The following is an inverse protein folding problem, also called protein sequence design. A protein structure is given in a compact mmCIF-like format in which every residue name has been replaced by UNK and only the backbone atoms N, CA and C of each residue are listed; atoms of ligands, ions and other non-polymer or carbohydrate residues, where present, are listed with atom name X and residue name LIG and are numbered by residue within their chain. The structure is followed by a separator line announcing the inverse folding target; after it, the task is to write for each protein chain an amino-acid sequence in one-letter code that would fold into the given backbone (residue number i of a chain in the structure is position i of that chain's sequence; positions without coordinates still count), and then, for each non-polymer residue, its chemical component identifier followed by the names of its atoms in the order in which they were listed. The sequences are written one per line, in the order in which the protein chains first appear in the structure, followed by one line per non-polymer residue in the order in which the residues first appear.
data_IF_005627609962
#
_entry.id   IF_005627609962
#
_cell.length_a   1.000
_cell.length_b   1.000
_cell.length_c   1.000
_cell.angle_alpha   90.00
_cell.angle_beta   90.00
_cell.angle_gamma   90.00
#
_symmetry.space_group_name_H-M   'P 1'
#
loop_
_entity.id
_entity.type
_entity.pdbx_description
1 polymer ?
#
# COMPACT_ATOMS: atom_id res chain seq x y z
N UNK A 1 -0.08 15.27 16.72
CA UNK A 1 0.22 14.43 15.55
C UNK A 1 0.16 15.50 14.36
N UNK A 2 0.74 15.10 13.33
CA UNK A 2 0.56 15.96 12.01
C UNK A 2 -0.77 16.12 11.74
N UNK A 3 -0.73 17.59 11.18
CA UNK A 3 -2.38 17.99 10.72
C UNK A 3 -2.92 17.60 9.34
N UNK A 4 -1.85 17.24 8.42
CA UNK A 4 -2.05 16.36 7.52
C UNK A 4 -2.35 15.24 7.42
N UNK A 5 -1.29 14.58 8.15
CA UNK A 5 -1.31 13.22 8.84
C UNK A 5 -2.68 12.70 9.29
N UNK A 6 -2.84 13.70 10.31
CA UNK A 6 -5.03 12.87 10.71
C UNK A 6 -5.45 12.57 9.73
N UNK A 7 -5.37 13.93 9.06
CA UNK A 7 -6.25 14.16 7.74
C UNK A 7 -6.10 12.95 7.10
N UNK A 8 -5.33 12.71 6.48
CA UNK A 8 -4.77 11.24 5.33
C UNK A 8 -5.34 9.90 6.32
N UNK A 9 -5.21 10.40 7.25
CA UNK A 9 -5.03 8.83 8.43
C UNK A 9 -7.04 8.65 8.69
N UNK A 10 -7.54 9.64 8.46
CA UNK A 10 -9.19 9.34 9.08
C UNK A 10 -8.67 9.62 10.32
N UNK A 11 -8.22 10.99 10.87
CA UNK A 11 -8.09 10.36 12.41
C UNK A 11 -7.61 9.93 13.20
N UNK A 12 -6.22 8.62 12.76
CA UNK A 12 -5.37 7.74 13.02
C UNK A 12 -6.72 6.00 13.29
N UNK A 13 -8.06 6.54 12.45
CA UNK A 13 -8.94 5.49 12.20
C UNK A 13 -8.48 4.15 11.29
N UNK A 14 -7.27 4.54 10.55
CA UNK A 14 -6.94 3.47 9.67
C UNK A 14 -6.03 2.68 10.10
N UNK A 15 -5.36 1.73 10.33
CA UNK A 15 -4.68 1.06 10.60
C UNK A 15 -3.14 1.22 10.94
N UNK A 16 -2.74 1.36 9.83
CA UNK A 16 -1.35 1.82 10.31
C UNK A 16 -1.39 3.30 11.00
N UNK A 17 -1.57 4.02 11.36
CA UNK A 17 -1.40 5.17 12.32
C UNK A 17 -2.57 5.12 13.58
N UNK A 18 -3.29 3.96 14.15
CA UNK A 18 -4.07 3.91 15.36
C UNK A 18 -3.45 3.78 16.32
N UNK A 19 -3.79 4.14 17.22
CA UNK A 19 -3.09 4.45 18.67
C UNK A 19 -3.25 2.67 19.13
N UNK A 20 -2.03 1.90 19.82
CA UNK A 20 -2.34 0.68 20.38
C UNK A 20 -3.57 0.96 21.41
N UNK A 21 -3.93 -0.70 20.84
CA UNK A 21 -5.34 -0.34 22.23
C UNK A 21 -6.73 0.01 21.83
N UNK A 22 -6.62 0.68 20.74
CA UNK A 22 -7.42 1.44 20.16
C UNK A 22 -8.80 0.55 19.19
N UNK A 23 -8.00 -0.76 18.94
CA UNK A 23 -8.69 -1.63 18.54
C UNK A 23 -8.40 -3.15 18.60
N UNK A 24 -9.45 -3.94 19.00
CA UNK A 24 -8.74 -5.62 19.19
C UNK A 24 -8.27 -5.96 18.11
N UNK A 25 -7.48 -7.16 18.95
CA UNK A 25 -6.83 -7.72 18.57
C UNK A 25 -6.78 -8.18 17.06
N UNK A 26 -8.09 -8.91 16.83
CA UNK A 26 -8.78 -9.21 15.72
C UNK A 26 -8.46 -8.04 14.46
N UNK A 27 -8.59 -7.10 14.24
CA UNK A 27 -8.17 -5.83 13.71
C UNK A 27 -6.59 -5.69 12.91
N UNK A 28 -5.92 -6.13 13.62
CA UNK A 28 -4.34 -6.47 12.66
C UNK A 28 -4.11 -7.51 11.92
N UNK A 29 -4.20 -6.54 10.44
CA UNK A 29 -4.24 -7.31 9.49
C UNK A 29 -5.09 -8.06 8.65
N UNK A 30 -6.29 -8.14 7.60
CA UNK A 30 -6.36 -9.04 7.16
C UNK A 30 -5.63 -9.80 6.92
N UNK A 31 -5.64 -11.17 6.68
CA UNK A 31 -4.43 -11.68 5.67
C UNK A 31 -4.68 -11.81 4.23
N UNK A 32 -3.91 -11.24 4.17
CA UNK A 32 -3.77 -10.48 2.75
C UNK A 32 -3.40 -11.74 1.66
N UNK A 33 -4.28 -12.58 1.79
CA UNK A 33 -4.19 -13.94 0.84
C UNK A 33 -5.40 -13.35 -0.10
N UNK A 34 -4.75 -12.98 -0.86
CA UNK A 34 -6.00 -13.07 -2.72
C UNK A 34 -6.61 -14.29 -2.87
N UNK A 35 -8.20 -14.78 -2.90
CA UNK A 35 -8.17 -15.63 -3.21
C UNK A 35 -7.96 -15.68 -4.88
N UNK A 36 -6.69 -15.87 -5.41
CA UNK A 36 -6.41 -16.36 -6.96
C UNK A 36 -6.81 -14.98 -7.66
N UNK A 37 -5.23 -14.30 -7.90
CA UNK A 37 -5.08 -13.04 -8.74
C UNK A 37 -5.55 -13.99 -10.35
N UNK A 38 -6.64 -13.32 -10.45
CA UNK A 38 -7.21 -13.45 -12.24
C UNK A 38 -5.63 -12.68 -13.05
N UNK A 39 -5.31 -14.22 -14.03
CA UNK A 39 -4.56 -13.71 -14.96
C UNK A 39 -4.75 -13.02 -16.23
N UNK A 40 -4.89 -12.03 -16.08
CA UNK A 40 -5.15 -10.40 -17.57
C UNK A 40 -3.64 -10.43 -18.46
N UNK A 41 -4.24 -11.28 -19.19
CA UNK A 41 -2.98 -11.29 -20.28
C UNK A 41 -2.96 -9.64 -21.19
N UNK A 42 -1.97 -9.04 -20.83
CA UNK A 42 -1.61 -8.29 -21.92
C UNK A 42 -0.39 -8.69 -22.51
N UNK A 43 -0.01 -9.43 -23.64
CA UNK A 43 1.19 -9.44 -24.74
C UNK A 43 1.24 -8.42 -24.82
N UNK A 44 2.61 -8.21 -24.63
CA UNK A 44 3.34 -7.05 -25.32
C UNK A 44 3.65 -7.18 -26.93
N UNK A 45 3.12 -6.23 -27.86
CA UNK A 45 3.02 -6.11 -29.16
C UNK A 45 4.49 -6.03 -29.06
N UNK A 46 5.14 -6.56 -30.50
CA UNK A 46 6.45 -6.59 -30.43
C UNK A 46 7.27 -5.30 -30.52
N UNK A 47 8.38 -5.31 -29.61
CA UNK A 47 8.97 -4.33 -29.45
C UNK A 47 9.48 -3.52 -30.26
N UNK A 48 9.34 -3.09 -30.93
CA UNK A 48 10.12 -2.00 -31.23
C UNK A 48 11.58 -1.52 -30.38
N UNK A 49 12.29 -0.93 -31.41
CA UNK A 49 14.24 -0.44 -30.07
C UNK A 49 13.72 0.63 -29.52
N UNK A 50 13.08 1.33 -29.27
CA UNK A 50 12.29 2.43 -28.60
C UNK A 50 12.37 2.14 -26.72
N UNK A 51 13.31 2.90 -26.17
CA UNK A 51 13.31 2.92 -24.49
C UNK A 51 11.80 2.99 -23.67
N UNK A 52 11.76 2.21 -22.89
CA UNK A 52 10.24 1.97 -22.19
C UNK A 52 10.73 2.25 -20.75
N UNK A 53 9.53 2.63 -20.32
CA UNK A 53 9.27 3.38 -19.17
C UNK A 53 8.49 2.13 -18.01
N UNK A 54 9.38 1.45 -17.42
CA UNK A 54 9.24 0.32 -16.72
C UNK A 54 8.52 1.32 -15.42
N UNK A 55 8.79 2.02 -14.91
CA UNK A 55 8.33 2.59 -13.32
C UNK A 55 6.96 2.85 -13.44
N UNK A 56 6.48 3.53 -14.56
CA UNK A 56 5.03 3.82 -14.95
C UNK A 56 3.93 2.61 -15.07
N UNK A 57 4.68 1.38 -15.88
CA UNK A 57 4.01 0.34 -16.29
C UNK A 57 4.46 -0.92 -15.08
N UNK A 58 5.07 -0.93 -13.98
CA UNK A 58 4.97 -1.40 -13.03
C UNK A 58 3.70 -0.73 -11.82
N UNK A 59 3.94 0.64 -11.55
CA UNK A 59 2.98 1.31 -10.71
C UNK A 59 1.79 1.13 -10.93
N UNK A 60 1.08 1.14 -12.57
CA UNK A 60 0.05 0.11 -13.34
C UNK A 60 -0.06 -0.73 -12.75
N UNK A 61 0.93 -1.85 -13.30
CA UNK A 61 0.20 -3.44 -12.70
C UNK A 61 -0.05 -3.75 -11.49
N UNK A 62 0.72 -3.39 -10.77
CA UNK A 62 0.52 -3.70 -9.13
C UNK A 62 -0.75 -2.82 -8.92
N UNK A 63 -1.09 -1.63 -8.77
CA UNK A 63 -2.03 -1.13 -8.28
C UNK A 63 -3.63 -1.84 -9.34
N UNK A 64 -3.16 -2.85 -10.34
CA UNK A 64 -4.36 -3.05 -11.06
C UNK A 64 -4.40 -4.52 -10.25
N UNK A 65 -3.51 -5.18 -9.67
CA UNK A 65 -3.25 -6.33 -9.11
C UNK A 65 -4.07 -5.89 -7.65
N UNK A 66 -4.14 -5.03 -6.93
CA UNK A 66 -4.18 -4.46 -5.66
C UNK A 66 -5.64 -3.84 -5.71
N UNK A 67 -6.73 -3.58 -6.68
CA UNK A 67 -7.78 -2.49 -6.87
C UNK A 67 -8.77 -4.44 -7.44
N UNK A 68 -7.99 -5.51 -8.37
CA UNK A 68 -8.59 -6.31 -8.65
C UNK A 68 -9.36 -7.40 -6.92
N UNK A 69 -7.98 -7.85 -6.40
CA UNK A 69 -8.21 -7.84 -5.22
C UNK A 69 -8.88 -7.98 -4.02
N UNK A 70 -9.00 -6.30 -4.10
CA UNK A 70 -10.09 -5.53 -2.79
C UNK A 70 -11.16 -5.20 -3.36
N UNK A 71 -11.66 -5.26 -4.47
CA UNK A 71 -13.10 -4.08 -5.06
C UNK A 71 -13.42 -4.64 -6.23
N UNK A 72 -12.95 -5.80 -6.75
CA UNK A 72 -13.15 -6.88 -7.91
C UNK A 72 -12.66 -5.48 -9.15
N UNK A 73 -12.86 -5.86 -10.33
CA UNK A 73 -12.58 -5.02 -11.84
C UNK A 73 -12.84 -3.94 -12.11
N UNK A 74 -12.27 -2.85 -11.82
CA UNK A 74 -12.46 -1.37 -11.41
C UNK A 74 -12.35 -0.71 -13.55
N UNK A 75 -12.99 0.41 -13.24
CA UNK A 75 -12.70 1.03 -14.42
C UNK A 75 -11.53 1.60 -14.59
N UNK A 76 -10.67 1.42 -15.78
CA UNK A 76 -9.22 2.02 -15.70
C UNK A 76 -9.09 3.41 -15.62
N UNK A 77 -10.15 4.11 -15.97
CA UNK A 77 -10.30 5.90 -15.65
C UNK A 77 -10.37 5.61 -14.68
N UNK A 78 -11.15 5.48 -13.27
CA UNK A 78 -10.89 5.68 -11.89
C UNK A 78 -9.95 4.98 -11.01
N UNK A 79 -8.93 3.96 -11.93
CA UNK A 79 -7.94 3.57 -11.40
C UNK A 79 -6.94 4.68 -11.44
N UNK A 80 -6.95 5.60 -12.95
CA UNK A 80 -5.84 6.10 -12.87
C UNK A 80 -5.98 7.18 -12.01
N UNK A 81 -7.20 7.67 -11.74
CA UNK A 81 -7.40 8.91 -10.75
C UNK A 81 -6.61 8.88 -9.38
N UNK A 82 -7.65 7.21 -9.20
CA UNK A 82 -6.67 7.01 -7.87
C UNK A 82 -5.13 6.84 -7.96
N UNK A 83 -4.77 6.68 -8.30
CA UNK A 83 -3.15 6.75 -8.37
C UNK A 83 -2.80 7.97 -8.76
N UNK A 84 -3.22 8.86 -9.49
CA UNK A 84 -2.66 10.31 -9.59
C UNK A 84 -2.86 10.84 -8.13
N UNK A 85 -4.15 10.68 -7.46
CA UNK A 85 -4.38 11.34 -6.22
C UNK A 85 -3.78 10.65 -4.84
N UNK A 86 -3.33 9.57 -5.25
CA UNK A 86 -2.51 8.76 -4.29
C UNK A 86 -0.97 9.06 -4.42
N UNK A 87 -0.46 9.03 -5.46
CA UNK A 87 0.85 9.76 -5.72
C UNK A 87 0.86 11.51 -5.02
N UNK A 88 0.01 11.93 -5.45
CA UNK A 88 -0.25 13.48 -5.16
C UNK A 88 -0.19 13.85 -3.26
N UNK A 89 -0.96 12.47 -2.95
CA UNK A 89 -0.89 12.65 -1.38
C UNK A 89 0.08 12.72 -0.17
N UNK A 90 0.53 11.02 -0.89
CA UNK A 90 2.32 10.53 -0.67
C UNK A 90 2.87 11.56 -1.15
N UNK A 91 3.45 12.49 -1.54
CA UNK A 91 4.21 12.97 -2.10
C UNK A 91 4.14 14.78 -1.08
N UNK A 92 2.83 14.76 -0.17
CA UNK A 92 2.47 15.92 0.69
C UNK A 92 2.24 15.35 1.75
N UNK A 93 2.36 13.97 2.05
CA UNK A 93 2.74 13.43 3.06
C UNK A 93 4.34 13.26 3.70
N UNK A 94 4.89 13.31 2.43
CA UNK A 94 6.27 13.24 2.51
C UNK A 94 7.49 14.14 3.00
N UNK A 95 6.75 15.19 2.60
CA UNK A 95 7.33 16.64 2.78
C UNK A 95 7.14 17.09 3.94
N UNK A 96 8.08 18.32 4.40
CA UNK A 96 7.18 19.15 5.50
C UNK A 96 6.37 20.16 4.96
N UNK A 97 5.08 20.08 5.63
CA UNK A 97 3.73 20.85 5.34
C UNK A 97 3.97 22.00 6.09
N UNK A 98 4.13 23.04 6.07
CA UNK A 98 3.84 24.44 6.83
C UNK A 98 2.40 24.65 7.79
N UNK A 99 1.98 23.71 7.39
CA UNK A 99 0.49 23.48 8.54
C UNK A 99 0.78 22.45 9.36
N UNK A 100 1.82 21.37 9.26
CA UNK A 100 2.39 20.88 10.71
C UNK A 100 3.60 21.65 11.03
N UNK A 101 4.15 22.17 10.87
CA UNK A 101 5.24 23.02 11.43
C UNK A 101 4.97 24.24 12.15
N UNK A 102 4.26 25.21 11.72
CA UNK A 102 3.35 26.16 12.09
C UNK A 102 2.06 26.13 12.87
N UNK A 103 1.17 25.24 13.19
CA UNK A 103 -0.64 25.12 13.29
C UNK A 103 -1.24 26.52 13.54
N UNK A 104 -0.53 26.78 14.95
CA UNK A 104 -1.34 28.90 14.93
C UNK A 104 -1.36 29.17 13.96
N UNK A 105 -0.38 29.37 13.01
CA UNK A 105 -0.47 30.83 11.78
C UNK A 105 -1.33 30.25 11.12
N UNK A 106 -2.02 31.63 10.69
CA UNK A 106 -2.85 32.17 10.06
C UNK A 106 -2.34 31.96 8.41
N UNK A 107 -0.93 32.32 8.18
CA UNK A 107 -0.27 32.05 7.02
C UNK A 107 0.22 30.84 6.16
N UNK A 108 0.30 30.09 7.87
CA UNK A 108 1.03 28.89 7.14
C UNK A 108 -0.22 28.15 7.09
N UNK A 109 -1.66 28.11 7.32
CA UNK A 109 -2.89 27.31 6.69
C UNK A 109 -3.17 27.93 5.44
N UNK A 110 -2.83 28.93 4.93
CA UNK A 110 -3.06 29.86 3.91
C UNK A 110 -1.84 29.04 2.84
N UNK A 111 -0.69 28.90 2.72
CA UNK A 111 0.15 28.31 2.22
C UNK A 111 -0.10 26.88 2.05
N UNK A 112 -0.18 26.23 3.89
CA UNK A 112 -0.55 24.60 3.73
C UNK A 112 -2.06 24.19 2.97
N UNK A 113 -2.87 24.86 2.44
CA UNK A 113 -4.09 23.98 2.14
C UNK A 113 -3.71 23.37 1.20
N UNK A 114 -2.70 23.10 -0.13
CA UNK A 114 -2.75 22.26 -0.89
C UNK A 114 -2.29 20.68 -0.32
N UNK A 115 -1.84 20.41 0.80
CA UNK A 115 -2.08 19.28 1.14
C UNK A 115 -3.41 18.79 2.21
N UNK A 116 -4.33 19.94 2.60
CA UNK A 116 -5.98 19.26 3.04
C UNK A 116 -6.33 18.85 1.38
N UNK A 117 -6.25 19.58 0.28
CA UNK A 117 -7.40 19.81 -0.76
C UNK A 117 -6.63 18.08 -1.54
N UNK A 118 -5.27 17.49 -1.71
CA UNK A 118 -5.10 16.61 -1.95
C UNK A 118 -5.88 15.30 -0.89
N UNK A 119 -5.35 15.58 0.53
CA UNK A 119 -5.97 14.43 1.15
C UNK A 119 -7.49 14.64 1.10
N UNK A 120 -8.21 15.64 0.62
CA UNK A 120 -10.14 15.49 0.65
C UNK A 120 -10.26 15.15 -0.79
N UNK A 121 -9.49 15.20 -1.73
CA UNK A 121 -9.34 14.49 -3.02
C UNK A 121 -9.03 12.81 -3.04
N UNK A 122 -8.40 12.35 -1.92
CA UNK A 122 -7.93 11.12 -2.12
C UNK A 122 -9.41 10.46 -1.43
N UNK A 123 -9.67 10.92 -0.05
CA UNK A 123 -10.76 10.20 0.71
C UNK A 123 -12.04 10.49 -0.19
N UNK A 124 -12.16 11.56 -1.26
CA UNK A 124 -13.83 11.21 -2.02
C UNK A 124 -13.46 10.37 -3.21
N UNK A 125 -12.36 10.33 -3.45
CA UNK A 125 -12.18 9.09 -4.59
C UNK A 125 -12.53 7.58 -3.97
N UNK A 126 -11.49 7.42 -2.20
CA UNK A 126 -11.86 6.11 -1.87
C UNK A 126 -13.76 5.64 -1.44
N UNK A 127 -13.92 7.15 -1.23
CA UNK A 127 -15.45 7.02 -0.80
C UNK A 127 -16.58 6.83 -1.68
N UNK A 128 -16.11 6.95 -3.08
CA UNK A 128 -16.38 7.08 -4.56
C UNK A 128 -16.61 5.32 -4.68
N UNK A 129 -14.99 4.85 -4.60
CA UNK A 129 -14.94 3.44 -4.64
C UNK A 129 -16.09 2.28 -3.95
N UNK A 130 -15.80 2.98 -2.94
CA UNK A 130 -16.49 2.20 -1.54
C UNK A 130 -18.47 2.15 -2.08
N UNK A 131 -18.81 3.18 -2.87
CA UNK A 131 -20.21 3.84 -2.55
C UNK A 131 -20.59 2.62 -4.17
N UNK A 132 -19.87 2.83 -5.35
CA UNK A 132 -19.33 2.21 -6.16
C UNK A 132 -19.83 0.97 -6.21
N UNK A 133 -19.24 0.09 -5.49
CA UNK A 133 -19.09 -1.47 -5.56
C UNK A 133 -20.45 -1.42 -4.23
N UNK A 134 -20.84 -0.96 -3.96
CA UNK A 134 -21.82 -1.51 -2.31
C UNK A 134 -23.19 -1.52 -3.06
N UNK A 135 -23.00 -0.34 -4.63
CA UNK A 135 -24.31 -0.45 -5.78
C UNK A 135 -24.56 -1.68 -7.11
N UNK A 136 -23.22 -1.50 -7.44
CA UNK A 136 -22.70 -3.13 -7.87
C UNK A 136 -23.39 -4.82 -7.69
N UNK A 137 -24.41 -4.37 -7.21
CA UNK A 137 -24.79 -5.73 -7.48
C UNK A 137 -24.94 -7.01 -8.51
N UNK A 138 -23.76 -7.19 -8.47
CA UNK A 138 -22.99 -8.38 -9.50
C UNK A 138 -22.94 -9.88 -9.14
N UNK A 139 -24.14 -10.58 -9.73
CA UNK A 139 -24.42 -11.79 -8.95
C UNK A 139 -23.28 -12.66 -8.83
N UNK A 140 -22.88 -12.99 -9.92
CA UNK A 140 -21.57 -13.29 -10.67
C UNK A 140 -20.07 -12.77 -10.10
N UNK A 141 -20.12 -12.05 -9.21
CA UNK A 141 -19.16 -11.45 -8.32
C UNK A 141 -18.18 -11.89 -7.49
N UNK A 142 -17.49 -12.40 -7.75
CA UNK A 142 -15.88 -13.46 -6.27
C UNK A 142 -15.97 -12.54 -4.93
N UNK A 143 -16.79 -12.77 -3.75
CA UNK A 143 -16.24 -12.16 -3.08
C UNK A 143 -14.86 -11.58 -2.31
N UNK A 144 -14.55 -10.47 -2.38
CA UNK A 144 -13.38 -9.67 -2.43
C UNK A 144 -13.47 -8.81 -1.44
N UNK A 145 -11.92 -8.35 -0.86
CA UNK A 145 -11.79 -7.47 0.75
C UNK A 145 -12.91 -6.56 0.94
N UNK A 146 -13.61 -5.50 -0.18
CA UNK A 146 -14.37 -4.76 0.29
C UNK A 146 -15.74 -5.80 0.99
N UNK A 147 -16.28 -6.54 0.19
CA UNK A 147 -17.26 -7.51 0.53
C UNK A 147 -16.71 -7.53 1.77
N UNK A 148 -15.94 -8.66 2.21
CA UNK A 148 -15.72 -8.97 3.60
C UNK A 148 -16.10 -7.70 4.62
N UNK A 149 -15.07 -7.00 4.10
CA UNK A 149 -14.90 -5.43 5.14
C UNK A 149 -16.96 -5.26 5.19
N UNK A 150 -17.50 -4.61 4.09
CA UNK A 150 -19.01 -4.76 4.28
C UNK A 150 -19.99 -5.26 5.13
N UNK A 151 -19.63 -6.69 5.04
CA UNK A 151 -20.08 -8.10 5.80
C UNK A 151 -20.14 -7.59 7.07
N UNK A 152 -18.56 -7.44 7.48
CA UNK A 152 -18.42 -7.18 9.02
C UNK A 152 -19.26 -6.05 9.13
N UNK A 153 -19.46 -4.78 8.29
CA UNK A 153 -20.17 -3.72 8.99
C UNK A 153 -21.55 -4.16 9.34
N UNK A 154 -21.90 -5.26 8.66
CA UNK A 154 -23.72 -5.34 8.96
C UNK A 154 -23.73 -6.16 9.64
N UNK A 155 -22.90 -7.11 10.18
CA UNK A 155 -23.74 -8.26 10.96
C UNK A 155 -22.64 -8.21 11.88
N UNK A 156 -21.60 -7.24 12.51
CA UNK A 156 -21.01 -7.00 13.62
C UNK A 156 -20.25 -8.48 13.48
N UNK A 157 -19.03 -8.53 13.38
CA UNK A 157 -17.96 -9.73 13.99
C UNK A 157 -16.52 -9.26 14.34
N UNK A 158 -16.06 -8.24 14.53
CA UNK A 158 -14.63 -7.44 14.54
C UNK A 158 -14.87 -6.77 16.34
N UNK A 159 -15.81 -6.81 16.80
CA UNK A 159 -15.73 -6.29 18.27
C UNK A 159 -15.24 -4.85 18.23
N UNK A 160 -15.58 -4.00 16.73
CA UNK A 160 -15.66 -2.32 16.77
C UNK A 160 -16.53 -2.23 15.72
N UNK A 161 -17.45 -1.39 15.90
CA UNK A 161 -18.37 -0.76 15.32
C UNK A 161 -17.49 -0.24 13.76
N UNK A 162 -17.78 -0.54 12.99
CA UNK A 162 -17.20 -0.49 11.53
C UNK A 162 -17.94 0.92 10.98
N UNK A 163 -17.20 1.83 11.33
CA UNK A 163 -18.16 3.19 10.92
C UNK A 163 -16.85 3.40 9.32
N UNK A 164 -18.15 4.47 8.56
CA UNK A 164 -17.71 4.64 7.39
C UNK A 164 -16.60 5.17 7.44
N UNK A 165 -15.96 5.98 8.22
CA UNK A 165 -14.64 6.83 8.18
C UNK A 165 -13.59 5.17 8.77
N UNK A 166 -13.84 4.27 9.49
CA UNK A 166 -13.03 3.14 9.95
C UNK A 166 -12.71 2.66 8.25
N UNK A 167 -14.03 2.95 7.85
CA UNK A 167 -14.03 1.32 6.13
C UNK A 167 -13.06 2.11 5.25
N UNK A 168 -13.22 3.63 5.08
CA UNK A 168 -12.36 4.17 4.37
C UNK A 168 -11.12 4.53 4.15
N UNK A 169 -10.66 4.88 5.88
CA UNK A 169 -9.31 4.35 6.30
C UNK A 169 -8.51 2.79 6.23
N UNK A 170 -8.95 1.98 6.15
CA UNK A 170 -8.98 0.74 5.87
C UNK A 170 -8.58 0.28 4.77
N UNK A 171 -9.56 0.72 3.48
CA UNK A 171 -9.26 0.86 1.98
C UNK A 171 -8.05 1.85 2.11
N UNK A 172 -7.75 2.85 2.42
CA UNK A 172 -6.88 3.76 2.26
C UNK A 172 -5.08 2.94 2.50
N UNK A 173 -5.33 2.51 3.58
CA UNK A 173 -3.92 1.83 4.00
C UNK A 173 -4.04 0.52 3.01
N UNK A 174 -4.45 -0.58 2.48
CA UNK A 174 -4.74 -1.25 2.01
C UNK A 174 -3.89 -0.78 0.42
N UNK A 175 -4.30 -0.17 -0.16
CA UNK A 175 -4.20 0.71 -1.47
C UNK A 175 -3.03 1.09 -1.46
N UNK A 176 -2.66 2.16 -0.62
CA UNK A 176 -1.18 3.18 -0.40
C UNK A 176 -0.23 2.26 0.19
N UNK A 177 -0.63 0.99 1.38
CA UNK A 177 0.47 0.26 1.95
C UNK A 177 0.80 -0.62 0.18
N UNK A 178 0.12 -1.21 -0.03
CA UNK A 178 0.19 -2.16 -1.25
C UNK A 178 0.89 -2.24 -2.32
N UNK A 179 0.56 -1.23 -3.27
CA UNK A 179 0.52 -0.37 -4.10
C UNK A 179 2.08 0.05 -4.44
N UNK A 180 2.69 0.91 -3.48
CA UNK A 180 3.84 1.67 -3.61
C UNK A 180 5.25 1.15 -3.15
N UNK A 181 4.74 0.34 -1.92
CA UNK A 181 6.29 -0.44 -1.56
C UNK A 181 6.24 -1.42 -2.46
N UNK A 182 5.34 -2.47 -3.22
CA UNK A 182 5.50 -3.05 -3.68
C UNK A 182 6.26 -2.76 -5.18
N UNK A 183 5.53 -1.45 -6.12
CA UNK A 183 6.38 -0.80 -7.30
C UNK A 183 7.56 -0.25 -6.67
N UNK A 184 7.55 -0.11 -5.72
CA UNK A 184 8.88 0.57 -5.13
C UNK A 184 10.50 -0.54 -5.22
N UNK A 185 9.77 -1.59 -4.57
CA UNK A 185 10.70 -3.15 -4.51
C UNK A 185 11.26 -3.76 -5.70
N UNK A 186 10.08 -3.52 -6.55
CA UNK A 186 10.19 -4.11 -8.10
C UNK A 186 11.00 -3.33 -8.79
N UNK A 187 10.86 -2.30 -9.03
CA UNK A 187 11.71 -1.52 -9.67
C UNK A 187 13.00 -1.52 -9.04
N UNK A 188 12.94 -1.18 -7.54
CA UNK A 188 14.70 -1.15 -7.28
C UNK A 188 15.26 -2.92 -7.83
N UNK A 189 14.58 -3.81 -7.47
CA UNK A 189 15.03 -5.07 -8.07
C UNK A 189 15.07 -5.29 -9.58
N UNK A 190 14.47 -4.35 -10.58
CA UNK A 190 14.82 -4.87 -11.90
C UNK A 190 16.21 -3.88 -11.73
N UNK A 191 15.93 -2.98 -11.49
CA UNK A 191 17.25 -1.76 -11.72
C UNK A 191 18.99 -2.42 -11.56
N UNK A 192 18.66 -3.42 -10.02
CA UNK A 192 19.93 -4.11 -9.64
C UNK A 192 20.13 -5.59 -10.80
N UNK A 193 19.16 -6.39 -11.39
CA UNK A 193 19.15 -6.73 -11.97
C UNK A 193 19.64 -6.65 -13.40
N UNK A 194 19.50 -5.74 -13.95
CA UNK A 194 19.90 -4.62 -15.12
C UNK A 194 21.20 -4.37 -14.92
N UNK A 195 21.67 -4.41 -13.32
CA UNK A 195 23.03 -3.56 -13.63
C UNK A 195 23.83 -5.02 -13.02
N UNK A 196 23.27 -5.90 -12.82
CA UNK A 196 24.27 -7.03 -12.09
C UNK A 196 24.03 -8.29 -13.12
N UNK A 197 23.79 -8.40 -14.83
CA UNK A 197 23.76 -9.59 -15.29
C UNK A 197 23.95 -10.88 -15.42
N UNK A 198 24.96 -11.44 -14.85
CA UNK A 198 25.28 -12.65 -13.87
C UNK A 198 24.07 -13.09 -12.57
N UNK A 199 23.69 -12.40 -11.74
CA UNK A 199 22.52 -12.45 -11.09
C UNK A 199 21.60 -12.44 -11.77
N UNK A 200 20.96 -11.66 -12.71
CA UNK A 200 20.01 -11.71 -13.85
C UNK A 200 19.90 -13.07 -14.05
N UNK A 201 20.93 -13.41 -14.70
CA UNK A 201 20.69 -14.81 -15.34
C UNK A 201 20.67 -16.31 -14.47
N UNK A 202 21.39 -15.93 -13.64
CA UNK A 202 20.63 -16.98 -12.71
C UNK A 202 19.41 -17.45 -12.35
N UNK A 203 18.75 -16.02 -11.45
CA UNK A 203 17.63 -15.50 -10.91
C UNK A 203 16.55 -16.21 -12.35
N UNK A 204 16.47 -16.19 -13.98
CA UNK A 204 15.84 -16.18 -14.76
C UNK A 204 15.91 -17.73 -15.13
N UNK A 205 17.13 -18.48 -14.99
CA UNK A 205 17.35 -19.69 -14.67
C UNK A 205 16.82 -20.39 -13.89
N UNK A 206 16.47 -20.34 -12.72
CA UNK A 206 15.95 -21.01 -11.55
C UNK A 206 14.36 -20.49 -12.21
N UNK A 207 13.32 -19.68 -12.69
CA UNK A 207 11.99 -19.41 -12.81
C UNK A 207 12.23 -20.44 -14.21
N UNK A 208 12.76 -20.49 -14.93
CA UNK A 208 12.67 -20.86 -16.44
C UNK A 208 12.85 -22.76 -15.54
N UNK A 209 13.43 -22.93 -14.77
CA UNK A 209 13.61 -24.29 -14.16
C UNK A 209 12.51 -25.03 -13.83
N UNK A 210 12.12 -23.93 -12.95
CA UNK A 210 10.88 -24.16 -11.71
C UNK A 210 9.58 -24.32 -12.51
N UNK A 211 9.80 -23.42 -14.13
CA UNK A 211 8.18 -23.29 -14.62
C UNK A 211 7.59 -24.08 -15.61
N UNK A 212 8.99 -24.73 -16.16
CA UNK A 212 9.37 -25.32 -17.34
C UNK A 212 8.63 -24.78 -18.18
N UNK A 213 8.49 -23.32 -18.85
CA UNK A 213 7.85 -22.37 -19.24
C UNK A 213 6.07 -22.27 -19.41
N UNK A 214 5.67 -22.84 -18.49
CA UNK A 214 4.19 -22.38 -18.04
C UNK A 214 3.93 -21.17 -18.51
N UNK A 215 2.40 -21.13 -19.31
CA UNK A 215 1.90 -19.76 -19.93
C UNK A 215 1.39 -19.20 -19.00
N UNK A 216 0.57 -19.46 -17.46
CA UNK A 216 -0.19 -19.71 -16.65
C UNK A 216 1.02 -20.07 -15.32
N UNK A 217 0.87 -19.28 -14.51
CA UNK A 217 1.62 -19.64 -13.16
C UNK A 217 0.75 -19.69 -11.67
N UNK A 218 0.68 -20.79 -11.26
CA UNK A 218 -0.49 -20.65 -9.65
C UNK A 218 0.71 -20.17 -8.38
N UNK A 219 0.05 -20.18 -7.67
CA UNK A 219 1.07 -19.86 -6.63
C UNK A 219 1.60 -21.60 -5.71
N UNK A 220 1.00 -22.01 -6.23
CA UNK A 220 1.56 -23.74 -5.86
C UNK A 220 2.52 -24.07 -6.32
N UNK A 221 2.93 -23.72 -8.26
CA UNK A 221 3.84 -23.66 -9.01
C UNK A 221 5.03 -23.05 -8.56
N UNK A 222 4.99 -22.33 -7.72
CA UNK A 222 6.42 -21.23 -6.91
C UNK A 222 6.75 -21.66 -5.49
N UNK A 223 5.24 -21.81 -4.77
CA UNK A 223 5.90 -21.50 -3.19
C UNK A 223 6.81 -22.76 -2.64
N UNK A 224 7.90 -21.82 -2.31
CA UNK A 224 9.13 -22.71 -1.41
C UNK A 224 9.95 -23.19 -2.82
N UNK A 225 9.83 -23.07 -4.06
CA UNK A 225 10.63 -23.40 -5.10
C UNK A 225 11.24 -22.34 -6.11
N UNK A 226 11.38 -21.04 -5.65
CA UNK A 226 12.18 -20.51 -5.91
C UNK A 226 13.42 -19.90 -4.72
N UNK A 227 13.76 -20.47 -4.23
CA UNK A 227 15.04 -20.09 -2.93
C UNK A 227 15.78 -18.77 -3.72
N UNK A 228 16.90 -18.78 -4.75
CA UNK A 228 17.67 -17.96 -5.10
C UNK A 228 16.58 -16.34 -5.25
N UNK A 229 15.64 -16.54 -6.37
CA UNK A 229 14.72 -15.03 -6.56
C UNK A 229 14.60 -14.79 -5.09
N UNK A 230 14.36 -15.44 -4.47
CA UNK A 230 13.89 -14.76 -2.79
C UNK A 230 14.89 -14.31 -2.35
N UNK A 231 16.37 -14.93 -2.33
CA UNK A 231 17.27 -14.21 -1.88
C UNK A 231 17.50 -12.68 -3.04
N UNK A 232 17.55 -12.71 -3.92
CA UNK A 232 17.50 -11.72 -4.44
C UNK A 232 16.36 -10.59 -4.13
N UNK A 233 14.91 -10.90 -3.80
CA UNK A 233 13.83 -9.93 -3.46
C UNK A 233 14.29 -9.45 -2.03
N UNK A 234 15.44 -10.29 -1.12
CA UNK A 234 15.23 -9.62 0.01
C UNK A 234 17.41 -8.87 0.54
N UNK A 235 18.02 -9.31 -0.77
CA UNK A 235 18.67 -8.36 -0.45
C UNK A 235 18.31 -7.01 -1.25
N UNK A 236 17.72 -6.78 -2.07
CA UNK A 236 16.81 -5.89 -2.79
C UNK A 236 16.36 -4.64 -1.81
N UNK A 237 15.39 -5.55 -0.48
CA UNK A 237 15.05 -4.84 0.46
C UNK A 237 15.69 -4.44 1.52
N UNK A 238 17.09 -5.45 1.30
CA UNK A 238 18.38 -4.94 2.47
C UNK A 238 18.80 -3.59 1.76
N UNK A 239 19.12 -3.67 0.54
CA UNK A 239 19.63 -2.37 -0.35
C UNK A 239 19.04 -1.05 -0.32
N UNK A 240 17.69 -1.15 -0.43
CA UNK A 240 16.55 -0.40 -1.05
C UNK A 240 15.40 -0.50 -0.23
N UNK A 241 15.32 -0.52 0.92
CA UNK A 241 14.15 -0.59 2.30
C UNK A 241 12.92 0.76 1.45
N UNK A 242 12.32 0.42 0.57
CA UNK A 242 10.80 1.38 0.19
C UNK A 242 10.60 2.17 1.53
N UNK A 243 10.21 1.91 2.91
CA UNK A 243 10.45 2.42 3.89
C UNK A 243 11.57 2.94 4.94
N UNK A 244 12.61 3.42 5.08
CA UNK A 244 13.93 3.57 5.50
C UNK A 244 13.75 3.73 6.72
N UNK A 245 12.80 4.88 7.22
CA UNK A 245 12.51 5.36 8.64
C UNK A 245 11.43 4.88 9.54
N UNK A 246 10.54 3.90 9.15
CA UNK A 246 9.40 2.85 9.22
C UNK A 246 8.53 4.24 9.61
N UNK A 247 7.37 3.61 9.90
CA UNK A 247 6.48 4.84 10.72
C UNK A 247 6.57 5.28 11.95
N UNK A 248 6.08 6.45 12.33
CA UNK A 248 6.86 7.20 13.62
C UNK A 248 6.10 6.00 14.84
N UNK A 249 7.29 5.66 15.95
CA UNK A 249 6.20 5.19 17.33
C UNK A 249 6.02 6.42 18.44
N UNK A 250 5.04 6.09 18.95
CA UNK A 250 4.83 6.63 20.48
C UNK A 250 4.97 5.64 21.09
N UNK A 251 6.11 5.39 22.71
CA UNK A 251 6.33 5.32 23.29
C UNK A 251 5.14 4.75 24.39
N UNK A 252 4.22 3.61 24.77
CA UNK A 252 3.74 3.26 25.62
C UNK A 252 4.07 3.35 26.97
N UNK A 253 3.71 3.35 27.97
CA UNK A 253 4.43 4.24 29.30
C UNK A 253 5.43 2.90 29.49
N UNK A 254 6.71 3.41 29.34
CA UNK A 254 7.89 2.73 29.84
C UNK A 254 7.58 2.80 31.33
N UNK A 255 7.32 1.56 31.80
CA UNK A 255 7.67 1.34 33.53
C UNK A 255 8.89 0.10 33.40
N UNK A 256 10.46 1.51 33.40
CA UNK A 256 11.32 0.74 33.68
C UNK A 256 12.60 1.08 33.33
N UNK A 257 13.05 2.61 32.69
CA UNK A 257 13.88 3.13 32.66
C UNK A 257 14.17 4.40 33.53
N UNK A 258 15.23 4.92 34.20
CA UNK A 258 15.50 5.42 35.20
C UNK A 258 15.58 7.08 34.62
N UNK A 259 15.35 6.73 33.31
CA UNK A 259 15.08 8.63 32.36
C UNK A 259 13.78 8.70 32.42
N UNK A 260 12.85 9.73 32.92
CA UNK A 260 11.67 10.12 32.29
C UNK A 260 11.67 10.59 31.31
N UNK A 261 11.18 9.91 30.21
CA UNK A 261 10.98 10.37 29.13
C UNK A 261 9.58 11.43 28.99
N UNK A 262 10.03 12.48 28.80
CA UNK A 262 8.41 13.35 28.61
C UNK A 262 7.78 12.70 27.25
N UNK A 263 6.23 12.63 27.92
CA UNK A 263 4.68 11.94 27.17
C UNK A 263 4.92 12.40 25.51
N UNK A 264 6.04 13.39 24.70
CA UNK A 264 5.88 13.37 23.32
C UNK A 264 7.20 13.49 22.62
N UNK A 265 7.81 12.29 23.27
CA UNK A 265 8.80 11.78 22.09
C UNK A 265 8.57 10.83 20.84
N UNK A 266 8.47 11.07 19.74
CA UNK A 266 8.39 10.15 18.77
C UNK A 266 9.84 9.44 18.23
N UNK A 267 9.60 8.15 18.05
CA UNK A 267 10.42 7.54 17.55
C UNK A 267 10.46 7.40 16.36
N UNK A 268 11.51 7.85 15.67
CA UNK A 268 11.88 7.28 14.45
C UNK A 268 12.94 6.01 14.60
N UNK A 269 12.47 4.39 14.04
CA UNK A 269 12.93 3.56 13.86
C UNK A 269 13.87 3.39 12.22
N UNK A 270 15.32 3.55 12.69
CA UNK A 270 15.48 3.19 11.13
C UNK A 270 15.61 1.71 10.93
N UNK A 271 15.74 1.17 9.76
CA UNK A 271 14.84 -0.30 9.13
C UNK A 271 16.44 -0.61 8.94
N UNK A 272 17.40 -0.43 10.21
CA UNK A 272 18.94 -1.51 10.08
C UNK A 272 18.45 -3.48 9.94
N UNK A 273 18.42 -3.41 8.30
CA UNK A 273 18.39 -4.69 7.89
C UNK A 273 19.72 -5.23 7.25
#
# INVERSE_FOLDING_TARGET
MYVTMEIFTYGGRNISFAPYGSKPPSCSAPSASCPTAPSGRRRPRGLSPAPVNLTERIKVVMNDILMRCAIGDTSPIMRDEYIQALDKGLKLMAGFNLIDLFPGSRLARMLGGGSLRAAMELHNKIDSIIQDHATSGDADHREDILDLLLRFQREGGLGITLTRQVLSGVMFDIFSAGSETTSTTTIWAMSELARNPGVMERAQSEVRQVLHGKSTVKEEDIQGRLPYLQMVIKETLRLHPPAPLLLPRHPSECRGLRHTQERFVTVLVFSDI
#
